data_IF_629919264679
#
_entry.id   IF_629919264679
#
_cell.length_a   1.000
_cell.length_b   1.000
_cell.length_c   1.000
_cell.angle_alpha   90.00
_cell.angle_beta   90.00
_cell.angle_gamma   90.00
#
_symmetry.space_group_name_H-M   'P 1'
#
loop_
_entity.id
_entity.type
_entity.pdbx_description
1 polymer ?
#
# COMPACT_ATOMS: atom_id res chain seq x y z
N UNK A 1 -20.54 4.09 15.77
CA UNK A 1 -19.22 3.89 16.39
C UNK A 1 -17.29 4.01 15.90
N UNK A 2 -16.66 4.73 16.24
CA UNK A 2 -15.65 4.49 15.28
C UNK A 2 -15.14 3.02 14.85
N UNK A 3 -15.10 2.84 13.46
CA UNK A 3 -14.37 1.95 12.86
C UNK A 3 -12.85 2.29 12.52
N UNK A 4 -11.68 1.80 12.83
CA UNK A 4 -10.49 1.89 12.91
C UNK A 4 -9.96 0.69 12.70
N UNK A 5 -8.95 1.50 11.57
CA UNK A 5 -8.10 0.76 10.27
C UNK A 5 -6.95 0.76 11.23
N UNK A 6 -5.94 -0.24 11.18
CA UNK A 6 -4.87 -1.09 11.94
C UNK A 6 -4.24 -1.34 10.48
N UNK A 7 -3.19 -0.38 10.75
CA UNK A 7 -1.88 -1.18 9.33
C UNK A 7 -0.92 -2.23 10.20
N UNK A 8 -0.29 -3.04 9.85
CA UNK A 8 0.99 -4.13 10.19
C UNK A 8 2.16 -3.09 10.78
N UNK A 9 3.05 -3.51 11.24
CA UNK A 9 4.36 -3.22 11.05
C UNK A 9 4.76 -3.02 9.81
N UNK A 10 5.08 -1.86 9.23
CA UNK A 10 6.02 -2.15 7.19
C UNK A 10 5.28 -2.37 6.68
N UNK A 11 3.81 -2.05 7.08
CA UNK A 11 2.81 -1.95 5.95
C UNK A 11 2.92 -1.51 4.80
N UNK A 12 2.99 -1.67 3.19
CA UNK A 12 2.83 -1.28 2.06
C UNK A 12 2.46 -0.14 1.32
N UNK A 13 2.36 0.00 0.20
CA UNK A 13 1.02 0.61 -0.14
C UNK A 13 0.05 0.38 -0.83
N UNK A 14 -0.11 -0.76 -0.59
CA UNK A 14 -1.11 -1.80 -0.81
C UNK A 14 -1.47 -1.64 0.25
N UNK A 15 -1.96 -2.01 1.57
CA UNK A 15 -2.03 -2.04 3.00
C UNK A 15 -2.65 -0.53 3.11
N UNK A 16 -1.96 0.66 2.68
CA UNK A 16 -2.02 1.65 2.74
C UNK A 16 -3.34 2.46 1.79
N UNK A 17 -3.27 2.09 0.36
CA UNK A 17 -4.27 2.52 -0.49
C UNK A 17 -5.44 1.75 0.01
N UNK A 18 -5.57 0.54 0.27
CA UNK A 18 -6.66 -0.28 0.81
C UNK A 18 -7.21 0.25 2.01
N UNK A 19 -6.13 0.67 3.19
CA UNK A 19 -6.74 1.60 4.15
C UNK A 19 -7.45 3.05 4.19
N UNK A 20 -7.00 4.07 2.79
CA UNK A 20 -7.88 4.69 2.36
C UNK A 20 -8.90 4.74 1.59
N UNK A 21 -9.31 3.56 0.99
CA UNK A 21 -10.57 3.04 -0.07
C UNK A 21 -11.18 2.91 1.24
N UNK A 22 -10.96 2.51 2.28
CA UNK A 22 -11.95 2.23 3.17
C UNK A 22 -12.39 3.35 4.24
N UNK A 23 -11.54 4.24 4.40
CA UNK A 23 -12.00 5.88 4.40
C UNK A 23 -12.65 6.32 3.85
N UNK A 24 -12.78 6.32 2.31
CA UNK A 24 -14.21 6.42 1.03
C UNK A 24 -15.33 5.75 1.66
N UNK A 25 -15.06 4.51 2.23
CA UNK A 25 -16.41 3.92 1.89
C UNK A 25 -17.19 4.16 3.19
N UNK A 26 -16.50 4.24 4.27
CA UNK A 26 -17.10 4.12 5.67
C UNK A 26 -16.34 5.65 6.20
N UNK A 27 -17.65 6.76 6.54
CA UNK A 27 -17.37 7.85 7.06
C UNK A 27 -16.92 8.24 8.49
N UNK A 28 -17.23 6.97 9.64
CA UNK A 28 -16.89 6.76 10.43
C UNK A 28 -15.69 5.84 10.87
N UNK A 29 -15.26 5.95 9.79
CA UNK A 29 -13.64 5.43 9.34
C UNK A 29 -12.56 5.88 10.24
N UNK A 30 -11.33 5.57 10.46
CA UNK A 30 -10.28 6.12 11.09
C UNK A 30 -8.65 5.43 10.79
N UNK A 31 -8.07 5.65 10.39
CA UNK A 31 -6.73 5.28 10.52
C UNK A 31 -5.77 5.57 11.41
N UNK A 32 -5.57 4.38 12.29
CA UNK A 32 -4.79 4.49 13.76
C UNK A 32 -3.51 5.27 13.06
N UNK A 33 -2.83 6.22 13.58
CA UNK A 33 -1.87 6.69 12.94
C UNK A 33 -0.18 5.31 12.95
N UNK A 34 -0.06 4.96 11.64
CA UNK A 34 1.35 4.17 11.68
C UNK A 34 2.52 4.32 12.17
N UNK A 35 3.20 3.53 13.46
CA UNK A 35 4.21 3.75 13.43
C UNK A 35 5.41 3.94 12.78
N UNK A 36 5.32 2.57 11.69
CA UNK A 36 5.93 2.22 10.56
C UNK A 36 5.56 1.42 9.44
N UNK A 37 5.58 1.74 8.41
CA UNK A 37 5.25 1.69 7.13
C UNK A 37 6.76 1.68 5.90
N UNK A 38 6.42 0.92 4.81
CA UNK A 38 7.47 1.08 4.08
C UNK A 38 7.53 2.36 3.55
N UNK A 39 8.68 2.54 2.62
CA UNK A 39 9.42 3.50 2.23
C UNK A 39 8.69 4.57 1.67
N UNK A 40 7.85 3.74 0.12
CA UNK A 40 6.96 4.28 -0.64
C UNK A 40 5.83 4.63 0.39
N UNK A 41 4.88 3.99 1.12
CA UNK A 41 3.98 3.63 1.97
C UNK A 41 3.86 5.37 2.50
N UNK A 42 5.31 4.76 3.65
CA UNK A 42 5.67 6.60 4.27
C UNK A 42 5.21 7.91 3.51
N UNK A 43 6.16 7.78 2.55
CA UNK A 43 6.46 9.16 0.93
C UNK A 43 5.18 9.25 1.02
N UNK A 44 4.06 8.58 0.73
CA UNK A 44 2.63 8.90 -0.30
C UNK A 44 1.91 9.35 1.05
N UNK A 45 1.98 8.51 2.64
CA UNK A 45 1.20 9.10 3.47
C UNK A 45 1.43 10.25 3.92
N UNK A 46 2.49 10.52 3.72
CA UNK A 46 3.50 12.03 3.90
C UNK A 46 2.72 12.97 2.97
N UNK A 47 2.79 12.92 1.76
CA UNK A 47 2.26 13.79 0.54
C UNK A 47 0.88 13.84 0.44
N UNK A 48 0.19 12.94 1.18
CA UNK A 48 -1.54 13.01 0.99
C UNK A 48 -2.08 12.96 2.87
N UNK A 49 -0.97 13.43 3.68
CA UNK A 49 -1.52 13.02 4.74
C UNK A 49 -3.11 14.15 5.41
N UNK A 50 -3.33 15.29 4.62
CA UNK A 50 -3.99 16.03 4.45
C UNK A 50 -5.69 15.27 3.98
N UNK A 51 -5.50 13.72 3.62
CA UNK A 51 -7.02 12.98 2.81
C UNK A 51 -6.93 11.84 3.93
N UNK A 52 -6.13 11.38 5.13
CA UNK A 52 -6.26 10.20 5.81
C UNK A 52 -6.72 11.39 6.92
N UNK A 53 -8.39 10.55 7.54
CA UNK A 53 -8.92 11.06 8.90
C UNK A 53 -8.60 10.03 10.19
N UNK A 54 -7.17 10.30 10.72
CA UNK A 54 -6.03 9.61 11.79
C UNK A 54 -6.61 9.72 13.01
N UNK A 55 -6.20 8.90 13.79
CA UNK A 55 -6.03 8.82 15.37
C UNK A 55 -4.89 8.55 16.03
N UNK A 56 -4.64 9.14 16.98
CA UNK A 56 -3.45 8.42 17.72
C UNK A 56 -3.60 8.13 18.52
N UNK A 57 -4.89 7.43 19.38
CA UNK A 57 -4.96 6.82 20.11
C UNK A 57 -6.34 5.99 19.61
N UNK A 58 -6.22 4.39 20.55
CA UNK A 58 -7.49 4.10 20.36
C UNK A 58 -8.49 4.47 21.39
N UNK A 59 -9.59 4.11 20.42
CA UNK A 59 -10.89 4.21 21.36
C UNK A 59 -11.35 3.33 22.57
N UNK A 60 -12.07 3.45 23.38
CA UNK A 60 -12.42 2.76 24.51
C UNK A 60 -13.25 1.45 23.72
N UNK A 61 -14.21 1.90 22.61
CA UNK A 61 -14.64 0.69 22.16
C UNK A 61 -14.64 1.19 20.96
N UNK A 62 -14.39 0.05 19.37
CA UNK A 62 -14.26 0.24 18.47
C UNK A 62 -14.67 -1.16 17.40
N UNK A 63 -15.05 -0.73 15.92
CA UNK A 63 -14.82 -1.81 15.53
C UNK A 63 -13.45 -1.89 14.63
N UNK A 64 -12.46 -3.07 14.59
CA UNK A 64 -11.52 -3.21 13.79
C UNK A 64 -11.82 -3.44 12.54
N UNK A 65 -10.62 -2.67 11.75
CA UNK A 65 -10.95 -3.34 10.51
C UNK A 65 -9.19 -3.82 9.97
N UNK A 66 -8.95 -4.71 9.49
CA UNK A 66 -7.52 -5.35 9.34
C UNK A 66 -7.78 -5.18 7.39
N UNK A 67 -6.56 -4.82 7.35
CA UNK A 67 -6.32 -4.45 5.07
C UNK A 67 -5.06 -5.80 5.04
N UNK A 68 -5.36 -5.86 4.28
CA UNK A 68 -3.96 -6.39 4.04
C UNK A 68 -3.09 -7.26 4.63
N UNK A 69 -4.03 -8.05 5.74
CA UNK A 69 -3.85 -8.89 7.14
C UNK A 69 -4.79 -9.79 7.35
N UNK A 70 -4.54 -10.86 7.74
CA UNK A 70 -5.83 -11.32 8.71
C UNK A 70 -5.17 -11.45 10.55
N UNK A 71 -4.21 -11.13 11.27
CA UNK A 71 -3.68 -11.68 12.13
C UNK A 71 -4.47 -10.93 13.22
N UNK A 72 -6.02 -11.55 13.20
CA UNK A 72 -6.93 -10.60 14.03
C UNK A 72 -6.66 -11.15 15.53
N UNK A 73 -6.15 -12.01 15.50
CA UNK A 73 -6.61 -13.04 17.36
C UNK A 73 -5.18 -11.99 18.11
N UNK A 74 -3.99 -11.78 17.25
CA UNK A 74 -3.33 -10.78 18.13
C UNK A 74 -4.00 -9.71 18.50
N UNK A 75 -4.83 -8.82 17.90
CA UNK A 75 -5.56 -7.56 18.04
C UNK A 75 -6.59 -8.23 19.46
N UNK A 76 -7.82 -9.41 19.17
CA UNK A 76 -8.32 -9.74 19.94
C UNK A 76 -7.32 -10.08 21.44
N UNK A 77 -6.53 -10.32 21.52
CA UNK A 77 -5.56 -10.91 22.62
C UNK A 77 -4.98 -9.72 23.80
N UNK A 78 -5.05 -8.49 22.33
CA UNK A 78 -4.07 -7.40 23.04
C UNK A 78 -5.04 -6.17 23.31
N UNK A 79 -6.33 -6.67 23.11
CA UNK A 79 -7.69 -5.13 23.03
C UNK A 79 -8.88 -5.81 23.66
N UNK A 80 -9.30 -7.01 23.47
CA UNK A 80 -10.40 -8.01 24.23
C UNK A 80 -11.62 -7.59 24.01
N UNK A 81 -12.68 -7.17 24.65
CA UNK A 81 -13.50 -6.71 25.17
C UNK A 81 -13.79 -5.05 24.04
N UNK A 82 -12.59 -4.10 23.68
CA UNK A 82 -12.63 -3.03 23.33
C UNK A 82 -13.01 -3.38 21.87
N UNK A 83 -12.82 -4.32 21.38
CA UNK A 83 -13.24 -4.58 19.88
C UNK A 83 -14.40 -5.20 19.71
N UNK A 84 -15.39 -4.42 19.40
CA UNK A 84 -16.95 -5.32 19.03
C UNK A 84 -17.06 -6.53 17.54
N UNK A 85 -16.50 -5.54 16.55
CA UNK A 85 -16.65 -6.11 15.65
C UNK A 85 -15.55 -6.23 14.62
N UNK A 86 -15.16 -7.25 13.93
CA UNK A 86 -13.76 -7.45 12.91
C UNK A 86 -14.35 -7.38 11.58
N UNK A 87 -13.83 -6.67 10.82
CA UNK A 87 -13.54 -6.36 9.19
C UNK A 87 -12.34 -6.99 8.95
N UNK A 88 -12.18 -7.60 7.54
CA UNK A 88 -11.08 -8.41 7.37
C UNK A 88 -10.78 -7.68 5.56
N UNK A 89 -10.09 -7.22 5.11
CA UNK A 89 -10.11 -6.92 3.85
C UNK A 89 -8.93 -7.06 3.55
N UNK A 90 -8.82 -8.56 2.52
CA UNK A 90 -7.83 -8.95 2.01
C UNK A 90 -7.72 -9.83 0.98
N UNK A 91 -6.39 -10.63 0.29
CA UNK A 91 -6.13 -10.96 -1.11
C UNK A 91 -5.22 -12.26 -1.01
N UNK A 92 -4.61 -12.36 0.50
CA UNK A 92 -4.15 -13.51 0.57
C UNK A 92 -4.42 -15.18 0.49
N UNK A 93 -4.26 -16.23 -0.01
CA UNK A 93 -5.19 -17.45 -0.44
C UNK A 93 -5.48 -17.66 1.33
N UNK A 94 -4.61 -17.58 2.54
CA UNK A 94 -5.07 -17.95 3.66
C UNK A 94 -6.20 -17.39 5.03
N UNK A 95 -6.40 -16.15 4.54
CA UNK A 95 -7.30 -15.28 4.78
C UNK A 95 -8.15 -16.08 5.02
N UNK A 96 -8.71 -15.70 6.62
CA UNK A 96 -10.16 -16.26 6.71
C UNK A 96 -11.47 -15.73 6.18
N UNK A 97 -12.40 -16.66 6.00
CA UNK A 97 -13.45 -16.56 5.25
C UNK A 97 -14.97 -16.47 6.31
N UNK A 98 -15.77 -15.32 5.94
CA UNK A 98 -16.84 -15.23 7.04
C UNK A 98 -17.02 -14.10 7.98
N UNK A 99 -15.63 -12.91 7.74
CA UNK A 99 -15.84 -12.13 8.72
C UNK A 99 -16.70 -10.55 8.03
N UNK A 100 -16.57 -9.95 8.58
CA UNK A 100 -17.20 -8.49 7.61
C UNK A 100 -16.09 -8.12 6.85
N UNK A 101 -16.45 -7.41 6.18
CA UNK A 101 -15.37 -7.05 4.78
C UNK A 101 -15.18 -8.15 3.75
N UNK A 102 -14.53 -8.21 2.46
CA UNK A 102 -14.06 -8.96 1.49
C UNK A 102 -12.53 -9.50 1.19
N UNK A 103 -13.39 -10.94 1.55
CA UNK A 103 -11.53 -12.09 1.50
C UNK A 103 -11.77 -12.05 -0.32
N UNK A 104 -11.35 -12.28 -1.14
CA UNK A 104 -10.82 -12.97 -2.64
C UNK A 104 -9.47 -12.48 -3.12
N UNK A 105 -9.61 -13.79 -3.73
CA UNK A 105 -8.36 -14.11 -4.97
C UNK A 105 -7.77 -12.84 -5.93
N UNK A 106 -7.18 -11.90 -5.87
CA UNK A 106 -7.27 -10.60 -7.01
C UNK A 106 -5.72 -10.23 -6.41
N UNK A 107 -5.23 -9.47 -7.25
CA UNK A 107 -3.51 -9.36 -7.32
C UNK A 107 -3.72 -7.85 -6.23
N UNK A 108 -4.34 -7.48 -5.65
CA UNK A 108 -3.93 -6.29 -4.40
C UNK A 108 -5.32 -6.62 -3.81
N UNK A 109 -5.42 -6.28 -2.41
CA UNK A 109 -6.09 -6.04 -1.56
C UNK A 109 -6.47 -4.49 -1.50
N UNK A 110 -6.24 -3.68 -2.62
CA UNK A 110 -7.18 -2.34 -3.08
C UNK A 110 -7.90 -2.62 -4.27
N UNK A 111 -7.81 -3.61 -4.85
CA UNK A 111 -8.80 -4.34 -5.82
C UNK A 111 -10.20 -4.53 -5.26
N UNK A 112 -10.38 -5.12 -4.41
CA UNK A 112 -11.46 -5.46 -3.50
C UNK A 112 -12.25 -4.39 -3.19
N UNK A 113 -11.49 -3.15 -2.27
CA UNK A 113 -12.22 -1.97 -2.06
C UNK A 113 -12.17 -1.13 -3.03
N UNK A 114 -11.65 -0.90 -4.32
CA UNK A 114 -12.29 -0.06 -5.54
C UNK A 114 -13.81 -1.23 -6.31
N UNK A 115 -13.79 -1.98 -6.09
CA UNK A 115 -15.20 -2.87 -6.25
C UNK A 115 -16.04 -2.65 -5.43
N UNK A 116 -16.32 -2.43 -3.99
CA UNK A 116 -16.88 -1.85 -3.63
C UNK A 116 -17.41 -0.20 -3.70
N UNK A 117 -16.54 0.63 -3.47
CA UNK A 117 -16.64 1.84 -4.10
C UNK A 117 -17.59 1.94 -5.85
N UNK A 118 -17.35 1.44 -6.22
CA UNK A 118 -17.62 1.17 -7.86
C UNK A 118 -19.40 0.29 -7.71
N UNK A 119 -19.45 -0.60 -6.54
CA UNK A 119 -21.02 -1.42 -6.52
C UNK A 119 -21.65 -0.16 -5.55
N UNK A 120 -21.30 0.64 -4.73
CA UNK A 120 -22.16 2.28 -3.98
C UNK A 120 -22.49 2.92 -4.85
N UNK A 121 -21.62 3.37 -6.09
CA UNK A 121 -21.68 4.36 -6.74
C UNK A 121 -20.73 5.76 -5.96
N UNK A 122 -19.85 5.22 -5.77
CA UNK A 122 -19.05 5.86 -4.39
C UNK A 122 -18.53 7.18 -5.20
N UNK A 123 -18.52 8.63 -5.46
CA UNK A 123 -18.07 8.77 -6.03
C UNK A 123 -16.18 9.47 -5.74
N UNK A 124 -15.23 9.64 -6.50
CA UNK A 124 -14.25 9.84 -6.41
C UNK A 124 -13.39 11.11 -6.80
N UNK A 125 -12.46 12.08 -6.41
CA UNK A 125 -11.68 12.74 -7.11
C UNK A 125 -10.65 12.16 -7.70
N UNK A 126 -9.69 12.94 -8.86
CA UNK A 126 -8.73 12.53 -9.40
C UNK A 126 -7.19 11.97 -8.46
N UNK A 127 -7.22 12.61 -6.94
CA UNK A 127 -6.21 12.20 -6.32
C UNK A 127 -7.01 10.84 -5.56
N UNK A 128 -7.94 11.21 -5.06
CA UNK A 128 -8.21 9.57 -4.24
C UNK A 128 -8.42 8.09 -5.48
N UNK A 129 -8.65 8.43 -7.20
CA UNK A 129 -8.22 7.79 -7.95
C UNK A 129 -6.44 7.34 -7.76
N UNK A 130 -5.75 8.14 -7.52
CA UNK A 130 -4.61 8.12 -8.04
C UNK A 130 -3.83 7.34 -6.33
N UNK A 131 -4.51 7.76 -5.33
CA UNK A 131 -4.35 6.93 -3.73
C UNK A 131 -4.82 5.85 -4.40
N UNK A 132 -5.58 4.99 -4.40
CA UNK A 132 -6.24 4.06 -5.14
C UNK A 132 -5.37 3.11 -5.91
N UNK A 133 -5.16 3.70 -7.24
CA UNK A 133 -4.13 3.17 -7.92
C UNK A 133 -2.63 2.67 -7.75
N UNK A 134 -2.18 3.19 -6.44
CA UNK A 134 -0.75 3.13 -6.20
C UNK A 134 -0.39 1.72 -6.19
N UNK A 135 -1.54 1.21 -4.65
CA UNK A 135 -1.99 -0.02 -3.92
C UNK A 135 -2.19 -0.99 -5.40
N UNK A 136 -3.44 -1.13 -5.90
CA UNK A 136 -3.18 -1.98 -7.54
C UNK A 136 -1.64 -2.24 -7.80
N UNK A 137 -1.14 -1.19 -8.51
CA UNK A 137 -0.74 -1.34 -9.40
C UNK A 137 0.89 -1.92 -8.60
N UNK A 138 1.27 -1.49 -7.18
CA UNK A 138 2.34 -1.72 -6.67
C UNK A 138 2.62 -3.33 -6.44
N UNK A 139 1.21 -3.96 -6.05
CA UNK A 139 1.22 -5.58 -5.78
C UNK A 139 0.75 -6.18 -6.66
N UNK A 140 0.40 -5.62 -7.90
CA UNK A 140 0.08 -6.28 -8.90
C UNK A 140 1.64 -6.03 -10.13
N UNK A 141 2.84 -4.80 -9.78
CA UNK A 141 3.91 -5.02 -10.70
C UNK A 141 3.29 -4.42 -11.76
N UNK A 142 2.34 -2.97 -11.84
CA UNK A 142 1.81 -2.60 -12.94
C UNK A 142 1.16 -3.43 -13.83
N UNK A 143 0.40 -4.63 -13.52
CA UNK A 143 0.02 -5.28 -14.37
C UNK A 143 0.47 -6.36 -14.56
N UNK A 144 1.89 -6.75 -14.27
CA UNK A 144 2.80 -7.93 -15.13
C UNK A 144 3.06 -9.54 -14.20
N UNK A 145 2.49 -9.10 -12.71
CA UNK A 145 2.65 -9.95 -12.05
C UNK A 145 1.99 -11.09 -12.04
N UNK A 146 2.36 -12.39 -12.33
CA UNK A 146 1.47 -13.70 -12.22
C UNK A 146 0.10 -13.86 -11.28
N UNK A 147 0.00 -12.88 -9.89
CA UNK A 147 -0.81 -12.93 -9.25
C UNK A 147 -2.09 -12.17 -9.79
N UNK A 148 -2.03 -11.13 -10.87
CA UNK A 148 -2.58 -10.18 -11.31
C UNK A 148 -4.02 -10.61 -11.83
N UNK A 149 -5.31 -10.52 -11.31
CA UNK A 149 -6.15 -10.64 -12.34
C UNK A 149 -6.96 -9.78 -13.49
N UNK A 150 -8.15 -10.15 -14.27
CA UNK A 150 -9.27 -9.37 -14.36
C UNK A 150 -9.82 -8.03 -13.74
N UNK A 151 -9.52 -8.16 -12.81
CA UNK A 151 -10.47 -7.46 -11.30
C UNK A 151 -9.11 -6.35 -11.14
N UNK A 152 -8.48 -6.34 -11.23
CA UNK A 152 -7.51 -5.47 -11.10
C UNK A 152 -7.55 -4.50 -12.32
N UNK A 153 -7.04 -5.02 -13.28
CA UNK A 153 -6.85 -4.06 -14.81
C UNK A 153 -8.63 -3.61 -14.77
N UNK A 154 -9.65 -4.11 -14.61
CA UNK A 154 -11.16 -3.36 -13.93
C UNK A 154 -11.25 -2.13 -13.32
N UNK A 155 -10.82 -2.47 -11.94
CA UNK A 155 -10.53 -1.56 -11.24
C UNK A 155 -9.67 0.01 -11.53
N UNK A 156 -8.50 -0.57 -12.38
CA UNK A 156 -7.84 0.44 -12.49
C UNK A 156 -8.29 1.31 -13.62
N UNK A 157 -8.66 0.40 -14.33
CA UNK A 157 -9.92 1.12 -15.69
C UNK A 157 -10.82 2.39 -15.15
N UNK A 158 -11.27 2.04 -13.97
CA UNK A 158 -12.39 2.93 -13.43
C UNK A 158 -11.62 3.58 -12.68
N UNK A 159 -10.35 3.47 -12.10
CA UNK A 159 -9.93 4.94 -11.85
C UNK A 159 -9.35 5.51 -12.78
N UNK A 160 -9.20 5.57 -13.85
CA UNK A 160 -8.80 6.19 -15.46
C UNK A 160 -9.53 6.80 -15.35
N UNK A 161 -10.79 6.60 -15.73
CA UNK A 161 -12.22 7.10 -16.05
C UNK A 161 -12.56 8.23 -14.87
N UNK A 162 -12.02 8.51 -13.79
CA UNK A 162 -11.85 9.09 -12.57
C UNK A 162 -10.61 10.47 -12.22
N UNK A 163 -10.08 10.44 -13.40
CA UNK A 163 -8.72 11.03 -13.37
C UNK A 163 -7.76 10.35 -13.01
N UNK A 164 -7.39 9.15 -12.78
CA UNK A 164 -6.14 8.84 -11.59
C UNK A 164 -5.19 9.58 -12.89
N UNK A 165 -4.18 10.17 -11.81
CA UNK A 165 -3.05 10.44 -12.44
C UNK A 165 -1.63 10.36 -12.64
N UNK A 166 -1.50 9.74 -14.16
CA UNK A 166 -0.29 8.85 -14.31
C UNK A 166 0.95 9.23 -14.24
N UNK A 167 1.15 10.97 -14.20
CA UNK A 167 2.32 11.06 -14.02
C UNK A 167 2.79 11.42 -12.47
N UNK A 168 1.86 11.41 -11.13
CA UNK A 168 2.11 11.11 -9.92
C UNK A 168 2.46 9.87 -9.67
N UNK A 169 1.64 8.87 -10.46
CA UNK A 169 2.09 7.37 -10.49
C UNK A 169 3.22 6.81 -10.38
N UNK A 170 3.60 7.38 -12.10
CA UNK A 170 5.05 6.88 -12.69
C UNK A 170 6.01 7.44 -11.12
N UNK A 171 5.81 8.69 -11.20
CA UNK A 171 7.22 8.98 -10.00
C UNK A 171 6.99 8.29 -8.57
N UNK A 172 6.08 7.83 -8.12
CA UNK A 172 5.88 7.19 -7.08
C UNK A 172 6.59 5.77 -7.29
N UNK A 173 6.16 5.32 -8.38
CA UNK A 173 5.98 3.54 -8.48
C UNK A 173 7.34 3.38 -9.18
N UNK A 174 7.73 4.25 -9.82
CA UNK A 174 9.94 4.40 -10.06
C UNK A 174 10.55 4.65 -9.14
N UNK A 175 10.86 3.44 -8.02
CA UNK A 175 11.71 3.30 -7.46
C UNK A 175 13.25 2.38 -7.66
N UNK A 176 13.22 2.27 -9.13
CA UNK A 176 14.23 1.85 -9.80
C UNK A 176 15.38 2.85 -10.16
N UNK A 177 17.16 2.77 -10.12
CA UNK A 177 18.13 3.33 -10.07
C UNK A 177 17.72 4.87 -11.71
N UNK A 178 17.04 5.68 -11.17
CA UNK A 178 16.78 6.72 -12.06
C UNK A 178 17.90 6.65 -13.06
N UNK A 179 17.67 7.32 -14.09
CA UNK A 179 18.56 7.30 -15.22
C UNK A 179 19.84 8.54 -14.68
N UNK A 180 19.57 9.29 -14.07
CA UNK A 180 20.20 10.18 -13.36
C UNK A 180 21.48 9.68 -12.67
N UNK A 181 20.99 8.57 -11.26
CA UNK A 181 21.63 7.37 -10.84
C UNK A 181 22.41 6.75 -11.33
N UNK A 182 21.98 5.88 -12.27
CA UNK A 182 22.62 5.03 -13.75
C UNK A 182 23.52 5.72 -14.16
N UNK A 183 23.17 6.52 -14.47
CA UNK A 183 24.23 7.56 -15.46
C UNK A 183 25.42 8.36 -14.59
N UNK A 184 25.12 8.13 -12.94
CA UNK A 184 26.21 8.66 -12.20
C UNK A 184 26.98 7.33 -11.37
N UNK A 185 26.09 6.12 -11.73
CA UNK A 185 26.86 4.77 -11.21
C UNK A 185 27.61 4.69 -12.92
N UNK A 186 27.59 4.72 -13.61
CA UNK A 186 28.15 4.65 -15.40
C UNK A 186 29.33 5.42 -15.13
N UNK A 187 29.07 6.63 -14.62
CA UNK A 187 30.43 7.90 -14.79
C UNK A 187 31.39 7.32 -13.74
N UNK A 188 31.11 7.21 -12.76
CA UNK A 188 31.85 6.33 -11.56
C UNK A 188 32.50 5.05 -11.75
N UNK A 189 31.67 4.40 -12.80
CA UNK A 189 32.33 3.02 -13.19
C UNK A 189 33.59 3.24 -13.91
N UNK A 190 34.01 3.97 -13.84
CA UNK A 190 34.94 4.91 -15.06
C UNK A 190 36.55 5.07 -13.89
N UNK A 191 36.19 5.17 -12.40
CA UNK A 191 37.26 5.35 -11.58
C UNK A 191 37.65 3.64 -10.86
N UNK A 192 37.04 2.74 -11.45
CA UNK A 192 36.94 1.36 -10.85
C UNK A 192 38.44 0.97 -10.74
N UNK A 193 39.25 0.90 -9.69
CA UNK A 193 40.35 0.25 -9.56
C UNK A 193 40.66 -0.58 -9.18
N UNK A 194 41.32 -2.00 -9.31
CA UNK A 194 41.88 -3.15 -9.16
C UNK A 194 42.90 -3.48 -8.34
N UNK A 195 42.92 -4.40 -7.60
CA UNK A 195 44.07 -4.69 -6.87
C UNK A 195 44.10 -6.16 -6.31
N UNK A 196 45.19 -7.12 -6.72
CA UNK A 196 45.17 -8.22 -6.17
C UNK A 196 46.02 -8.76 -4.99
N UNK A 197 45.33 -8.72 -3.98
CA UNK A 197 46.12 -9.39 -2.39
C UNK A 197 45.81 -10.46 -2.53
N UNK A 198 46.73 -11.57 -2.19
CA UNK A 198 46.94 -12.98 -2.21
C UNK A 198 46.31 -13.93 -3.17
N UNK A 199 46.35 -13.30 -4.35
CA UNK A 199 45.72 -13.68 -5.58
C UNK A 199 44.30 -13.76 -5.40
N UNK A 200 43.80 -13.09 -4.46
CA UNK A 200 41.94 -12.22 -5.01
C UNK A 200 41.61 -11.33 -5.04
N UNK A 201 41.28 -10.90 -6.52
CA UNK A 201 41.33 -9.39 -7.05
C UNK A 201 39.79 -8.64 -6.19
N UNK A 202 40.20 -7.96 -5.77
CA UNK A 202 39.97 -6.65 -5.08
C UNK A 202 39.43 -5.41 -6.16
N UNK A 203 37.80 -5.01 -6.27
CA UNK A 203 37.61 -3.89 -6.75
C UNK A 203 37.34 -2.77 -5.88
N UNK A 204 37.48 -1.53 -5.87
CA UNK A 204 37.53 -0.69 -5.59
C UNK A 204 36.62 0.36 -6.45
N UNK A 205 35.28 1.05 -6.26
CA UNK A 205 35.07 2.04 -7.20
C UNK A 205 34.61 2.97 -5.80
N UNK A 206 34.98 4.45 -6.21
CA UNK A 206 35.03 5.18 -5.21
C UNK A 206 33.66 6.55 -6.04
N UNK A 207 32.73 6.45 -5.00
CA UNK A 207 31.36 7.63 -5.69
C UNK A 207 32.08 9.22 -4.65
N UNK A 208 32.19 9.95 -5.75
CA UNK A 208 32.40 11.13 -5.22
C UNK A 208 31.32 11.86 -5.02
N UNK A 209 30.55 12.44 -4.24
CA UNK A 209 29.15 13.20 -3.64
C UNK A 209 29.31 14.92 -4.05
#
# INVERSE_FOLDING_TARGET
MPKVIILEEGADLDALSCAYGLLLLYEDAYLLRPSYLSKRASEVLSSFSDRFRTLEELPEKFDLLLVDSHNYEEYLKSFGDRIRDIYIYDHHPKAPKGFKGKVDSVGSCTTLVVEELMEKEIEIDSLSATLLAFGIYEDTGMLTYEGTTYRDAKAIAWLLERGLNLSLLRKSLSGGISKEEIDLLSKHMVSLESLYVDGKKISLVVLRM
#
